data_IF_331728028412
#
_entry.id   IF_331728028412
#
_cell.length_a   1.000
_cell.length_b   1.000
_cell.length_c   1.000
_cell.angle_alpha   90.00
_cell.angle_beta   90.00
_cell.angle_gamma   90.00
#
_symmetry.space_group_name_H-M   'P 1'
#
loop_
_entity.id
_entity.type
_entity.pdbx_description
1 polymer ?
#
# COMPACT_ATOMS: atom_id res chain seq x y z
N UNK A 1 37.95 -5.34 -13.98
CA UNK A 1 37.09 -4.64 -15.05
C UNK A 1 36.69 -2.62 -14.87
N UNK A 2 37.54 -1.71 -15.27
CA UNK A 2 36.62 -0.70 -15.10
C UNK A 2 34.82 -0.61 -15.55
N UNK A 3 34.65 0.17 -14.54
CA UNK A 3 33.15 0.41 -15.04
C UNK A 3 32.80 1.22 -16.39
N UNK A 4 31.52 1.27 -16.89
CA UNK A 4 31.54 2.14 -17.60
C UNK A 4 31.79 1.88 -19.54
N UNK A 5 32.02 0.72 -19.62
CA UNK A 5 33.46 0.18 -20.39
C UNK A 5 32.44 -0.25 -21.27
N UNK A 6 32.17 -0.18 -22.62
CA UNK A 6 31.12 -1.02 -23.40
C UNK A 6 31.62 -2.31 -24.44
N UNK A 7 32.77 -2.05 -24.49
CA UNK A 7 34.00 -3.09 -24.65
C UNK A 7 35.13 -3.74 -24.56
N UNK A 8 35.70 -4.74 -23.94
CA UNK A 8 36.67 -5.23 -23.44
C UNK A 8 37.90 -5.89 -24.39
N UNK A 9 39.00 -5.06 -24.67
CA UNK A 9 39.47 -5.87 -25.34
C UNK A 9 40.09 -7.10 -25.39
N UNK A 10 40.52 -8.21 -26.56
CA UNK A 10 40.63 -9.59 -26.28
C UNK A 10 42.49 -9.62 -25.38
N UNK A 11 42.30 -11.08 -24.92
CA UNK A 11 43.29 -11.47 -23.97
C UNK A 11 43.09 -10.61 -22.79
N UNK A 12 42.85 -9.93 -22.88
CA UNK A 12 42.62 -9.23 -21.07
C UNK A 12 42.00 -10.24 -19.88
N UNK A 13 41.63 -11.39 -20.25
CA UNK A 13 41.34 -12.46 -19.24
C UNK A 13 39.62 -12.21 -18.65
N UNK A 14 38.59 -11.40 -19.33
CA UNK A 14 37.93 -10.44 -18.98
C UNK A 14 36.30 -11.77 -20.24
N UNK A 15 36.84 -11.82 -21.73
CA UNK A 15 35.63 -11.96 -21.62
C UNK A 15 35.10 -13.32 -21.45
N UNK A 16 35.41 -14.52 -20.49
CA UNK A 16 34.77 -15.64 -20.07
C UNK A 16 33.80 -15.32 -19.00
N UNK A 17 34.49 -13.84 -18.01
CA UNK A 17 33.56 -13.63 -17.00
C UNK A 17 32.28 -12.82 -17.43
N UNK A 18 32.68 -11.60 -18.28
CA UNK A 18 31.53 -11.08 -19.09
C UNK A 18 30.60 -12.08 -19.70
N UNK A 19 30.75 -13.41 -20.18
CA UNK A 19 29.99 -14.16 -20.83
C UNK A 19 29.15 -14.72 -19.33
N UNK A 20 29.56 -14.64 -18.23
CA UNK A 20 28.80 -15.52 -17.16
C UNK A 20 27.94 -14.58 -15.99
N UNK A 21 28.36 -13.06 -16.25
CA UNK A 21 27.52 -11.75 -16.17
C UNK A 21 26.65 -11.78 -16.64
N UNK A 22 26.63 -12.01 -18.27
CA UNK A 22 25.43 -11.58 -19.44
C UNK A 22 24.59 -13.33 -19.35
N UNK A 23 25.09 -14.22 -18.96
CA UNK A 23 23.94 -15.37 -18.62
C UNK A 23 23.38 -14.91 -17.70
N UNK A 24 23.83 -14.60 -16.19
CA UNK A 24 23.30 -13.72 -15.16
C UNK A 24 21.77 -12.99 -15.09
N UNK A 25 22.37 -11.95 -16.58
CA UNK A 25 21.35 -11.02 -16.66
C UNK A 25 20.05 -11.54 -17.37
N UNK A 26 20.54 -12.61 -18.12
CA UNK A 26 18.98 -12.88 -18.72
C UNK A 26 18.47 -14.58 -17.68
N UNK A 27 19.48 -14.79 -16.65
CA UNK A 27 18.29 -15.24 -15.84
C UNK A 27 17.73 -14.69 -15.10
N UNK A 28 18.23 -13.57 -14.81
CA UNK A 28 17.21 -12.24 -14.14
C UNK A 28 16.06 -12.06 -14.49
N UNK A 29 16.22 -12.00 -15.90
CA UNK A 29 15.26 -11.63 -16.92
C UNK A 29 14.14 -12.46 -17.50
N UNK A 30 14.82 -13.82 -17.03
CA UNK A 30 13.45 -15.21 -17.37
C UNK A 30 12.76 -14.64 -15.75
N UNK A 31 13.24 -14.44 -14.58
CA UNK A 31 12.79 -14.86 -13.22
C UNK A 31 12.00 -13.55 -13.46
N UNK A 32 12.22 -12.71 -14.06
CA UNK A 32 10.97 -11.56 -14.21
C UNK A 32 10.16 -11.37 -14.81
N UNK A 33 10.06 -12.62 -16.18
CA UNK A 33 8.99 -13.38 -16.71
C UNK A 33 8.11 -14.03 -15.69
N UNK A 34 8.40 -14.75 -15.48
CA UNK A 34 8.03 -15.88 -14.13
C UNK A 34 7.04 -15.25 -13.05
N UNK A 35 7.59 -14.03 -12.76
CA UNK A 35 7.01 -13.04 -11.73
C UNK A 35 5.87 -12.63 -12.19
N UNK A 36 6.14 -12.28 -13.94
CA UNK A 36 4.94 -11.50 -14.30
C UNK A 36 3.64 -12.66 -15.20
N UNK A 37 4.36 -13.57 -15.31
CA UNK A 37 2.85 -15.09 -15.06
C UNK A 37 2.25 -15.17 -14.15
N UNK A 38 3.15 -15.28 -12.98
CA UNK A 38 2.43 -15.29 -12.08
C UNK A 38 1.73 -14.11 -11.30
N UNK A 39 1.69 -13.20 -11.49
CA UNK A 39 0.85 -12.07 -11.25
C UNK A 39 -0.35 -12.22 -12.40
N UNK A 40 0.15 -12.42 -13.05
CA UNK A 40 -1.53 -12.32 -14.64
C UNK A 40 -2.22 -13.09 -14.18
N UNK A 41 -1.79 -14.98 -13.78
CA UNK A 41 -2.50 -16.55 -13.46
C UNK A 41 -3.29 -15.45 -12.16
N UNK A 42 -2.46 -15.23 -11.32
CA UNK A 42 -2.87 -14.90 -9.53
C UNK A 42 -4.24 -14.40 -10.23
N UNK A 43 -4.28 -12.73 -10.90
CA UNK A 43 -5.57 -12.24 -10.86
C UNK A 43 -6.33 -13.15 -11.74
N UNK A 44 -6.34 -13.80 -12.94
CA UNK A 44 -7.45 -14.23 -13.01
C UNK A 44 -7.98 -15.64 -12.61
N UNK A 45 -7.45 -16.04 -12.13
CA UNK A 45 -7.45 -17.22 -11.61
C UNK A 45 -7.16 -17.82 -10.06
N UNK A 46 -6.63 -16.95 -9.44
CA UNK A 46 -6.26 -17.26 -8.09
C UNK A 46 -7.47 -17.24 -7.41
N UNK A 47 -7.38 -17.95 -6.33
CA UNK A 47 -8.64 -18.31 -4.76
C UNK A 47 -8.71 -16.82 -3.97
N UNK A 48 -9.41 -16.48 -4.10
CA UNK A 48 -10.09 -15.60 -3.01
C UNK A 48 -9.37 -15.63 -1.64
N UNK A 49 -8.38 -14.46 -1.62
CA UNK A 49 -7.34 -14.32 -0.17
C UNK A 49 -8.69 -13.93 1.36
N UNK A 50 -8.30 -15.17 2.15
CA UNK A 50 -9.09 -14.55 3.73
C UNK A 50 -8.27 -13.85 4.27
N UNK A 51 -8.74 -12.74 5.08
CA UNK A 51 -8.74 -12.10 6.30
C UNK A 51 -6.85 -11.90 6.71
N UNK A 52 -7.05 -12.94 7.10
CA UNK A 52 -5.32 -13.28 7.45
C UNK A 52 -4.82 -14.62 7.47
N UNK A 53 -4.44 -14.83 6.00
CA UNK A 53 -4.36 -15.92 5.41
C UNK A 53 -2.99 -16.44 5.65
N UNK A 54 -2.01 -15.43 6.87
CA UNK A 54 -0.75 -16.20 7.45
C UNK A 54 -0.43 -16.12 8.71
N UNK A 55 -1.21 -16.14 9.51
CA UNK A 55 -1.77 -16.03 11.00
C UNK A 55 -0.85 -14.84 11.50
N UNK A 56 -1.17 -13.30 10.90
CA UNK A 56 0.07 -12.78 10.64
C UNK A 56 -0.15 -11.66 12.27
N UNK A 57 0.47 -11.23 12.27
CA UNK A 57 0.78 -10.04 13.51
C UNK A 57 0.50 -9.06 13.59
N UNK A 58 -0.37 -8.14 12.53
CA UNK A 58 -0.18 -6.39 12.48
C UNK A 58 -1.91 -6.67 12.36
N UNK A 59 -2.11 -5.32 12.69
CA UNK A 59 -3.33 -5.08 12.43
C UNK A 59 -4.22 -4.97 10.90
N UNK A 60 -3.09 -4.74 9.83
CA UNK A 60 -3.79 -4.84 8.63
C UNK A 60 -4.42 -6.32 8.65
N UNK A 61 -4.26 -7.30 9.01
CA UNK A 61 -4.74 -8.52 9.31
C UNK A 61 -6.49 -8.43 9.69
N UNK A 62 -6.80 -7.60 9.99
CA UNK A 62 -7.97 -7.38 11.01
C UNK A 62 -9.05 -6.89 10.26
N UNK A 63 -8.85 -6.34 8.89
CA UNK A 63 -9.23 -6.48 8.29
C UNK A 63 -10.21 -7.27 6.75
N UNK A 64 -11.02 -6.78 6.60
CA UNK A 64 -11.37 -7.42 5.14
C UNK A 64 -9.89 -7.64 3.80
N UNK A 65 -10.36 -8.91 2.83
CA UNK A 65 -9.20 -8.80 1.97
C UNK A 65 -10.36 -8.67 0.74
N UNK A 66 -10.36 -7.75 0.15
CA UNK A 66 -9.74 -6.66 0.02
C UNK A 66 -10.21 -5.79 1.18
N UNK A 67 -9.34 -4.72 1.64
CA UNK A 67 -9.76 -3.89 2.78
C UNK A 67 -10.98 -2.76 2.27
N UNK A 68 -12.14 -2.22 3.34
CA UNK A 68 -13.22 -2.15 2.52
C UNK A 68 -12.58 0.27 2.68
N UNK A 69 -12.64 0.68 2.06
CA UNK A 69 -12.38 2.30 1.33
C UNK A 69 -11.89 3.22 2.47
N UNK A 70 -13.00 2.88 3.98
CA UNK A 70 -12.46 3.53 5.16
C UNK A 70 -11.84 2.85 6.28
N UNK A 71 -11.19 1.07 5.40
CA UNK A 71 -9.88 0.46 6.47
C UNK A 71 -10.78 -0.64 7.19
N UNK A 72 -11.09 0.06 8.16
CA UNK A 72 -11.54 -0.08 9.20
C UNK A 72 -12.90 0.31 10.15
N UNK A 73 -13.76 -0.27 10.26
CA UNK A 73 -15.14 0.62 11.09
C UNK A 73 -15.20 0.96 11.89
N UNK A 74 -14.70 0.47 12.80
CA UNK A 74 -14.12 0.79 14.20
C UNK A 74 -12.68 1.47 14.39
N UNK A 75 -11.93 2.52 14.87
CA UNK A 75 -10.53 2.51 15.38
C UNK A 75 -10.14 1.52 16.18
N UNK A 76 -8.80 0.40 15.61
CA UNK A 76 -8.77 -0.69 16.58
C UNK A 76 -7.61 -0.10 17.65
N UNK A 77 -7.89 -0.61 19.49
CA UNK A 77 -6.98 0.12 19.91
C UNK A 77 -5.79 -0.93 20.37
N UNK A 78 -4.96 -0.07 20.44
CA UNK A 78 -3.48 -0.71 20.13
C UNK A 78 -2.88 -0.68 21.22
N UNK A 79 -2.58 -1.71 22.38
CA UNK A 79 -1.97 -2.13 23.15
C UNK A 79 -0.53 -2.45 23.25
N UNK A 80 0.04 -3.24 22.02
CA UNK A 80 1.23 -3.84 22.02
C UNK A 80 1.54 -3.45 20.83
N UNK A 81 3.05 -4.20 20.14
CA UNK A 81 3.61 -3.65 19.13
C UNK A 81 2.92 -4.91 17.76
N UNK A 82 2.61 -6.09 18.64
CA UNK A 82 1.86 -7.37 17.88
C UNK A 82 0.86 -7.70 18.13
N UNK A 83 -0.45 -6.22 18.06
CA UNK A 83 -1.35 -6.26 18.69
C UNK A 83 -2.66 -7.58 18.09
N UNK A 84 -2.84 -7.90 16.77
CA UNK A 84 -3.42 -8.99 16.06
C UNK A 84 -2.82 -10.23 16.91
N UNK A 85 -1.51 -9.92 17.25
CA UNK A 85 -1.13 -11.82 17.66
C UNK A 85 -1.13 -11.70 19.11
N UNK A 86 -1.43 -10.54 20.12
CA UNK A 86 -1.57 -10.86 21.43
C UNK A 86 -3.56 -10.53 21.51
N UNK A 87 -4.23 -10.74 20.15
CA UNK A 87 -5.59 -11.08 20.62
C UNK A 87 -5.91 -12.25 19.92
N UNK A 88 -4.92 -13.23 19.21
CA UNK A 88 -5.07 -14.26 18.94
C UNK A 88 -4.36 -14.91 20.04
N UNK A 89 -2.98 -14.93 20.54
CA UNK A 89 -2.49 -15.74 21.40
C UNK A 89 -2.30 -15.13 22.91
N UNK A 90 -2.65 -15.89 23.52
CA UNK A 90 -2.32 -15.54 25.84
C UNK A 90 -1.20 -16.46 26.04
N UNK A 91 -0.30 -15.88 26.97
CA UNK A 91 0.81 -16.96 27.37
C UNK A 91 0.51 -17.55 28.48
N UNK A 92 0.71 -19.14 27.71
CA UNK A 92 0.58 -20.19 28.55
C UNK A 92 1.86 -20.36 29.74
N UNK A 93 1.38 -21.50 30.68
CA UNK A 93 2.02 -21.68 32.07
C UNK A 93 3.39 -21.42 31.62
N UNK A 94 3.71 -22.65 30.81
CA UNK A 94 4.87 -23.00 29.89
C UNK A 94 5.58 -21.87 29.04
N UNK A 95 5.02 -20.55 29.04
CA UNK A 95 5.90 -19.34 28.10
C UNK A 95 5.35 -19.66 26.84
N UNK A 96 5.08 -21.28 26.13
CA UNK A 96 4.21 -20.89 25.11
C UNK A 96 3.06 -20.44 24.38
N UNK A 97 3.12 -19.72 23.58
CA UNK A 97 1.63 -18.99 22.91
C UNK A 97 0.45 -19.87 23.00
N UNK A 98 -0.66 -19.44 23.69
CA UNK A 98 -2.01 -20.89 23.30
C UNK A 98 -3.06 -20.14 22.40
N UNK A 99 -3.63 -20.49 21.37
CA UNK A 99 -4.39 -19.88 20.51
C UNK A 99 -5.79 -19.69 21.65
N UNK A 100 -6.57 -18.47 21.24
CA UNK A 100 -7.28 -17.89 22.44
C UNK A 100 -8.37 -18.47 21.34
N UNK A 101 -9.28 -20.13 21.97
CA UNK A 101 -10.70 -20.54 21.44
C UNK A 101 -11.50 -19.40 21.10
N UNK A 102 -11.44 -19.10 19.71
CA UNK A 102 -12.80 -18.43 19.21
C UNK A 102 -14.17 -18.53 20.16
N UNK A 103 -14.06 -17.23 20.73
CA UNK A 103 -15.90 -17.07 21.52
C UNK A 103 -15.17 -16.54 23.34
N UNK A 104 -13.51 -16.69 23.53
CA UNK A 104 -13.32 -17.33 24.71
C UNK A 104 -12.79 -15.62 24.78
N UNK A 105 -12.65 -14.42 24.31
CA UNK A 105 -12.77 -13.47 24.06
C UNK A 105 -13.71 -12.44 24.93
N UNK A 106 -14.52 -13.19 25.51
CA UNK A 106 -15.52 -12.07 26.20
C UNK A 106 -15.40 -12.13 28.07
N UNK A 107 -14.38 -13.10 28.38
CA UNK A 107 -14.63 -13.57 29.87
C UNK A 107 -12.98 -13.27 30.41
N UNK A 108 -12.47 -12.58 29.43
CA UNK A 108 -10.78 -12.08 30.09
C UNK A 108 -11.07 -10.73 29.88
N UNK A 109 -10.59 -10.28 31.32
CA UNK A 109 -11.17 -8.58 31.26
C UNK A 109 -9.81 -8.55 30.27
N UNK A 110 -9.91 -8.04 29.21
CA UNK A 110 -9.24 -6.85 28.89
C UNK A 110 -9.13 -5.37 30.04
N UNK A 111 -7.86 -5.29 30.87
CA UNK A 111 -7.94 -3.86 32.04
C UNK A 111 -8.02 -3.20 30.88
N UNK A 112 -8.94 -2.71 30.09
CA UNK A 112 -8.87 -1.82 28.99
C UNK A 112 -9.74 -1.49 28.01
N UNK A 113 -10.45 -0.19 28.69
CA UNK A 113 -12.00 0.24 27.89
C UNK A 113 -11.83 -0.25 26.11
N UNK A 114 -12.59 -0.88 25.81
CA UNK A 114 -12.19 -1.23 24.04
C UNK A 114 -12.32 -2.18 23.41
N UNK A 115 -12.44 -3.38 23.82
CA UNK A 115 -11.97 -4.53 23.30
C UNK A 115 -12.59 -5.44 22.60
N UNK A 116 -13.31 -4.29 21.23
CA UNK A 116 -14.44 -5.27 20.50
C UNK A 116 -13.75 -6.70 19.89
N UNK A 117 -14.32 -7.54 19.98
CA UNK A 117 -13.94 -9.07 19.46
C UNK A 117 -14.04 -8.93 17.90
N UNK A 118 -12.78 -9.25 17.34
CA UNK A 118 -12.71 -9.42 15.80
C UNK A 118 -13.14 -11.02 15.50
N UNK A 119 -14.44 -11.34 15.91
CA UNK A 119 -14.50 -13.31 15.34
C UNK A 119 -14.53 -12.66 13.89
N UNK A 120 -13.58 -14.22 13.32
CA UNK A 120 -13.93 -14.74 11.82
C UNK A 120 -15.08 -14.80 11.60
N UNK A 121 -16.01 -14.27 10.81
CA UNK A 121 -17.49 -14.73 10.04
C UNK A 121 -18.89 -14.13 11.17
N UNK A 122 -18.77 -13.66 12.07
CA UNK A 122 -19.37 -13.61 13.18
C UNK A 122 -19.80 -11.92 12.48
N UNK A 123 -21.22 -11.64 12.25
CA UNK A 123 -21.58 -10.34 12.02
C UNK A 123 -21.17 -9.35 13.66
N UNK A 124 -20.92 -8.32 13.68
CA UNK A 124 -20.61 -7.39 15.01
C UNK A 124 -21.61 -7.28 15.63
N UNK A 125 -22.33 -7.89 16.82
CA UNK A 125 -23.31 -7.77 17.95
C UNK A 125 -23.51 -6.25 18.19
N UNK A 126 -24.35 -5.66 17.56
CA UNK A 126 -24.37 -3.74 18.15
C UNK A 126 -24.94 -4.18 19.46
N UNK A 127 -24.24 -3.80 20.22
CA UNK A 127 -24.28 -3.23 21.82
C UNK A 127 -25.86 -2.02 21.52
N UNK A 128 -26.06 -2.21 22.61
CA UNK A 128 -27.42 -1.19 22.63
C UNK A 128 -26.99 -0.19 23.26
N UNK A 129 -27.37 1.23 22.67
CA UNK A 129 -27.20 2.25 22.88
C UNK A 129 -25.78 3.15 23.23
N UNK A 130 -25.37 3.40 21.43
CA UNK A 130 -24.50 4.76 21.22
C UNK A 130 -25.53 4.85 19.96
N UNK A 131 -26.43 5.79 20.01
CA UNK A 131 -27.31 6.26 18.56
C UNK A 131 -26.01 7.18 18.07
N UNK A 132 -25.65 6.76 16.70
CA UNK A 132 -24.71 7.58 15.67
C UNK A 132 -23.97 6.59 14.91
N UNK A 133 -24.57 6.01 13.94
CA UNK A 133 -23.56 6.25 12.37
C UNK A 133 -22.89 7.49 12.61
N UNK A 134 -21.48 7.49 13.12
CA UNK A 134 -20.76 8.58 12.87
C UNK A 134 -20.18 8.43 11.86
N UNK A 135 -21.20 8.86 10.79
CA UNK A 135 -20.70 8.67 9.05
C UNK A 135 -19.41 8.86 9.23
N UNK A 136 -18.49 7.83 8.55
CA UNK A 136 -17.25 7.68 8.21
C UNK A 136 -16.77 8.72 7.65
N UNK A 137 -16.02 9.60 7.55
CA UNK A 137 -15.85 11.18 6.77
C UNK A 137 -15.19 10.47 5.81
N UNK A 138 -15.54 10.15 4.53
CA UNK A 138 -14.38 9.73 3.47
C UNK A 138 -13.91 11.33 2.41
N UNK A 139 -12.91 11.44 2.38
CA UNK A 139 -12.42 12.47 1.28
C UNK A 139 -13.00 12.01 0.13
N UNK A 140 -13.38 13.30 -0.58
CA UNK A 140 -13.94 13.61 -2.06
C UNK A 140 -12.71 12.99 -2.83
N UNK A 141 -12.45 12.15 -4.02
CA UNK A 141 -11.96 12.06 -4.90
C UNK A 141 -11.79 13.90 -5.49
N UNK A 142 -10.79 14.23 -5.59
CA UNK A 142 -9.68 15.34 -6.70
C UNK A 142 -9.26 15.21 -7.59
N UNK A 143 -9.38 15.87 -8.90
CA UNK A 143 -8.54 15.76 -9.73
C UNK A 143 -7.69 16.44 -9.83
N UNK A 144 -7.21 18.13 -9.06
CA UNK A 144 -6.44 18.86 -9.47
C UNK A 144 -4.86 18.64 -9.31
N UNK A 145 -4.80 17.29 -8.18
CA UNK A 145 -3.00 17.01 -8.36
C UNK A 145 -2.46 16.05 -9.39
N UNK A 146 -3.95 15.71 -9.92
CA UNK A 146 -3.44 15.13 -11.16
C UNK A 146 -3.15 16.14 -12.25
N UNK A 147 -3.71 17.43 -12.49
CA UNK A 147 -3.95 18.30 -13.45
C UNK A 147 -2.26 19.01 -12.87
N UNK A 148 -2.91 19.55 -11.64
CA UNK A 148 -0.72 19.85 -11.42
C UNK A 148 0.55 19.27 -11.96
N UNK A 149 0.23 17.96 -12.12
CA UNK A 149 1.81 16.96 -12.12
C UNK A 149 1.96 17.22 -13.37
N UNK A 150 0.76 17.40 -13.94
CA UNK A 150 0.71 17.17 -15.55
C UNK A 150 1.63 18.55 -16.32
N UNK A 151 1.65 19.63 -15.77
CA UNK A 151 2.64 21.08 -15.50
C UNK A 151 3.82 20.68 -15.31
N UNK A 152 3.97 20.17 -14.75
CA UNK A 152 5.82 19.25 -14.64
C UNK A 152 6.27 19.13 -15.86
N UNK A 153 5.97 17.69 -16.16
CA UNK A 153 6.83 17.13 -17.43
C UNK A 153 6.98 18.18 -18.80
N UNK A 154 6.06 18.34 -18.99
CA UNK A 154 5.71 19.97 -19.62
C UNK A 154 6.41 21.10 -19.36
N UNK A 155 6.90 21.71 -18.54
CA UNK A 155 7.25 22.23 -18.02
C UNK A 155 9.50 21.73 -18.06
N UNK A 156 9.10 20.46 -17.52
CA UNK A 156 10.56 19.64 -17.35
C UNK A 156 11.29 19.51 -18.89
N UNK A 157 10.20 19.58 -20.27
CA UNK A 157 10.59 19.18 -21.06
C UNK A 157 11.36 20.72 -21.67
N UNK A 158 10.65 21.81 -21.23
CA UNK A 158 10.67 22.87 -21.74
C UNK A 158 12.51 23.43 -21.21
N UNK A 159 12.41 23.06 -20.21
CA UNK A 159 13.83 23.36 -19.44
C UNK A 159 15.27 22.41 -20.60
N UNK A 160 14.87 21.84 -21.21
CA UNK A 160 15.31 20.93 -21.86
C UNK A 160 16.09 21.75 -23.60
N UNK A 161 14.22 22.40 -23.82
CA UNK A 161 14.48 22.50 -25.47
C UNK A 161 15.25 24.18 -25.12
N UNK A 162 15.77 24.66 -26.37
CA UNK A 162 16.68 25.64 -26.72
C UNK A 162 15.86 26.60 -27.41
N UNK A 163 15.85 27.79 -27.13
CA UNK A 163 15.23 29.02 -28.20
C UNK A 163 13.87 29.30 -27.43
N UNK A 164 12.87 29.83 -28.51
CA UNK A 164 11.90 30.16 -28.59
C UNK A 164 10.86 28.87 -27.80
N UNK A 165 10.53 27.24 -28.41
CA UNK A 165 10.17 26.40 -27.58
C UNK A 165 10.54 26.48 -25.94
N UNK A 166 11.43 26.88 -25.32
CA UNK A 166 11.93 26.92 -24.04
C UNK A 166 10.83 27.21 -23.15
N UNK A 167 10.82 28.98 -23.67
CA UNK A 167 10.14 30.00 -23.12
C UNK A 167 8.44 29.63 -23.38
N UNK A 168 8.22 29.00 -23.90
CA UNK A 168 6.69 28.76 -24.10
C UNK A 168 6.54 27.88 -23.59
N UNK A 169 7.10 26.67 -23.34
CA UNK A 169 7.02 25.06 -22.31
C UNK A 169 6.84 25.19 -21.58
N UNK A 170 7.94 26.43 -20.63
CA UNK A 170 7.81 26.77 -19.42
C UNK A 170 6.78 26.97 -18.59
N UNK A 171 6.10 28.24 -19.53
CA UNK A 171 4.99 29.14 -19.41
C UNK A 171 4.05 28.65 -19.37
N UNK A 172 3.69 27.35 -20.36
CA UNK A 172 2.64 26.70 -20.47
C UNK A 172 2.51 25.39 -19.67
N UNK A 173 3.80 24.96 -18.94
CA UNK A 173 3.94 24.03 -17.99
C UNK A 173 4.14 24.50 -16.57
N UNK A 174 4.10 25.55 -16.24
CA UNK A 174 3.95 26.84 -15.28
C UNK A 174 2.82 27.30 -14.83
N UNK A 175 1.91 27.69 -16.03
CA UNK A 175 0.23 28.08 -15.81
C UNK A 175 -0.53 26.73 -15.39
N UNK A 176 0.03 25.56 -16.14
CA UNK A 176 -1.43 24.04 -15.74
C UNK A 176 -1.15 24.01 -14.42
N UNK A 177 0.36 23.76 -13.68
CA UNK A 177 0.85 23.59 -12.14
C UNK A 177 0.00 24.98 -11.36
N UNK A 178 0.33 25.54 -11.91
CA UNK A 178 -0.56 27.32 -10.53
C UNK A 178 -1.64 26.84 -11.17
N UNK A 179 -2.42 26.55 -11.93
CA UNK A 179 -4.33 26.27 -12.01
C UNK A 179 -4.61 25.37 -11.66
N UNK A 180 -3.61 24.42 -11.38
CA UNK A 180 -4.01 23.13 -10.52
C UNK A 180 -3.45 23.21 -9.12
N UNK A 181 -2.85 24.05 -8.52
CA UNK A 181 -2.53 24.21 -7.30
C UNK A 181 -3.68 24.82 -6.72
N UNK A 182 -3.74 26.57 -7.85
CA UNK A 182 -5.04 27.39 -7.36
C UNK A 182 -5.95 26.63 -7.51
N UNK A 183 -6.60 25.75 -8.24
CA UNK A 183 -7.69 25.14 -8.23
C UNK A 183 -8.46 23.88 -6.81
N UNK A 184 -6.64 23.44 -6.45
CA UNK A 184 -6.69 22.06 -5.44
C UNK A 184 -6.79 23.35 -4.29
N UNK A 185 -6.27 24.26 -3.85
CA UNK A 185 -6.49 25.29 -2.69
C UNK A 185 -7.64 25.67 -2.48
N UNK A 186 -8.58 26.25 -3.67
CA UNK A 186 -10.19 26.08 -3.67
C UNK A 186 -11.11 24.79 -3.67
N UNK A 187 -11.01 24.27 -3.47
CA UNK A 187 -11.54 22.74 -3.49
C UNK A 187 -11.97 22.78 -2.05
N UNK A 188 -13.19 22.51 -1.65
CA UNK A 188 -13.84 22.18 -0.51
C UNK A 188 -12.99 20.38 0.29
N UNK A 189 -12.76 20.68 1.20
CA UNK A 189 -11.97 19.66 1.61
C UNK A 189 -13.09 18.56 2.38
N UNK A 190 -14.37 18.79 1.89
CA UNK A 190 -15.79 17.55 2.24
C UNK A 190 -16.90 18.13 1.53
N UNK A 191 -18.32 17.46 0.63
CA UNK A 191 -19.38 17.50 0.70
C UNK A 191 -19.80 17.85 1.78
N UNK A 192 -20.91 19.37 1.94
CA UNK A 192 -21.85 19.12 3.40
C UNK A 192 -22.59 17.67 3.22
N UNK A 193 -22.03 17.09 4.63
CA UNK A 193 -23.38 15.93 4.77
C UNK A 193 -24.51 16.46 4.52
N UNK A 194 -25.65 16.14 3.73
CA UNK A 194 -27.15 16.08 3.46
C UNK A 194 -27.41 15.02 4.52
#
# INVERSE_FOLDING_TARGET
MPRRIYTYADGMGWNFWNMVETIGSFVIALGILVFLANVAISRRRGEIAGNDPWDARTVEWLTTSPPPPYNFEEVPLVTARDELWHRKYVGGDDRRPVRVPAGASADHPASGPGAAAVTPGAEPVHGPGHGGHSAIHMPSPSYYPLVASAGLPIAGWGVMAGGAPQVALLALGGLILFAGLFGWVLEPSAEESH
#
